data_IF_891177879096
#
_entry.id   IF_891177879096
#
_cell.length_a   1.000
_cell.length_b   1.000
_cell.length_c   1.000
_cell.angle_alpha   90.00
_cell.angle_beta   90.00
_cell.angle_gamma   90.00
#
_symmetry.space_group_name_H-M   'P 1'
#
loop_
_entity.id
_entity.type
_entity.pdbx_description
1 polymer ?
#
# COMPACT_ATOMS: atom_id res chain seq x y z
N UNK A 1 -17.43 0.70 16.99
CA UNK A 1 -17.63 -1.10 17.15
C UNK A 1 -16.55 -1.61 18.01
N UNK A 2 -16.43 -2.31 18.75
CA UNK A 2 -14.96 -3.40 19.10
C UNK A 2 -15.00 -3.93 17.83
N UNK A 3 -13.84 -4.87 17.60
CA UNK A 3 -13.28 -5.82 17.38
C UNK A 3 -13.83 -7.09 17.38
N UNK A 4 -14.59 -7.92 17.27
CA UNK A 4 -15.15 -8.99 17.74
C UNK A 4 -14.47 -10.42 16.93
N UNK A 5 -14.43 -12.10 17.88
CA UNK A 5 -13.84 -13.06 16.84
C UNK A 5 -14.97 -13.08 15.66
N UNK A 6 -14.53 -13.18 15.01
CA UNK A 6 -15.26 -13.73 13.47
C UNK A 6 -15.31 -15.58 13.72
N UNK A 7 -16.74 -15.94 13.78
CA UNK A 7 -17.26 -17.11 13.72
C UNK A 7 -17.96 -17.69 12.20
N UNK A 8 -17.85 -17.82 11.19
CA UNK A 8 -18.92 -17.60 9.98
C UNK A 8 -17.98 -18.93 9.19
N UNK A 9 -18.15 -20.29 9.55
CA UNK A 9 -17.32 -21.29 9.30
C UNK A 9 -17.71 -21.75 8.03
N UNK A 10 -18.89 -21.28 7.40
CA UNK A 10 -19.31 -21.56 6.07
C UNK A 10 -18.66 -20.93 5.15
N UNK A 11 -17.91 -19.44 5.28
CA UNK A 11 -17.47 -18.79 4.63
C UNK A 11 -15.87 -19.15 5.02
N UNK A 12 -15.22 -19.82 5.67
CA UNK A 12 -14.13 -20.04 5.97
C UNK A 12 -13.35 -19.47 6.36
N UNK A 13 -14.43 -18.20 7.28
CA UNK A 13 -13.73 -17.21 8.01
C UNK A 13 -13.78 -17.20 9.87
N UNK A 14 -13.20 -17.90 10.23
CA UNK A 14 -12.83 -18.09 11.50
C UNK A 14 -11.60 -17.57 12.39
N UNK A 15 -11.48 -16.25 12.88
CA UNK A 15 -10.16 -15.52 13.41
C UNK A 15 -10.64 -14.46 14.52
N UNK A 16 -10.05 -14.38 15.57
CA UNK A 16 -9.63 -13.83 16.73
C UNK A 16 -8.89 -12.53 16.68
N UNK A 17 -9.27 -11.44 17.42
CA UNK A 17 -8.11 -10.37 17.64
C UNK A 17 -7.13 -10.67 18.63
N UNK A 18 -7.21 -12.13 19.02
CA UNK A 18 -5.86 -12.91 19.85
C UNK A 18 -5.04 -12.84 18.75
N UNK A 19 -5.51 -13.62 17.92
CA UNK A 19 -5.01 -14.32 16.86
C UNK A 19 -4.08 -13.84 16.36
N UNK A 20 -4.29 -12.10 15.81
CA UNK A 20 -4.13 -11.46 15.41
C UNK A 20 -2.71 -10.30 15.98
N UNK A 21 -2.73 -10.59 17.38
CA UNK A 21 -2.05 -10.65 18.60
C UNK A 21 -0.57 -11.26 18.28
N UNK A 22 -0.86 -12.56 18.36
CA UNK A 22 0.26 -13.36 18.30
C UNK A 22 1.35 -13.29 17.41
N UNK A 23 0.32 -13.22 16.09
CA UNK A 23 0.90 -12.57 14.46
C UNK A 23 1.97 -11.24 14.91
N UNK A 24 1.11 -10.78 15.38
CA UNK A 24 2.06 -9.18 15.29
C UNK A 24 3.38 -9.29 16.00
N UNK A 25 2.98 -9.90 17.38
CA UNK A 25 4.55 -10.20 18.14
C UNK A 25 5.29 -11.08 17.89
N UNK A 26 4.90 -11.98 16.96
CA UNK A 26 5.70 -12.85 16.29
C UNK A 26 6.70 -11.91 15.37
N UNK A 27 5.98 -11.26 14.60
CA UNK A 27 6.52 -10.48 13.45
C UNK A 27 7.41 -9.65 13.93
N UNK A 28 7.15 -8.97 15.13
CA UNK A 28 7.80 -8.00 15.86
C UNK A 28 9.50 -8.71 16.47
N UNK A 29 9.25 -10.02 16.56
CA UNK A 29 10.32 -10.23 17.78
C UNK A 29 10.89 -10.79 16.20
N UNK A 30 10.56 -11.08 15.17
CA UNK A 30 11.70 -11.35 13.78
C UNK A 30 12.24 -10.26 13.67
N UNK A 31 11.50 -9.29 13.46
CA UNK A 31 12.17 -7.91 13.03
C UNK A 31 13.41 -7.72 14.26
N UNK A 32 12.99 -7.71 15.33
CA UNK A 32 13.93 -7.04 16.41
C UNK A 32 15.42 -8.33 16.76
N UNK A 33 15.03 -9.88 16.07
CA UNK A 33 16.01 -10.33 15.86
C UNK A 33 17.05 -10.65 15.01
N UNK A 34 16.13 -9.35 13.67
CA UNK A 34 16.78 -9.56 11.98
C UNK A 34 16.76 -11.28 11.49
N UNK A 35 16.17 -12.25 12.43
CA UNK A 35 15.66 -13.65 12.14
C UNK A 35 13.89 -13.91 11.91
N UNK A 36 14.07 -14.45 10.50
CA UNK A 36 12.96 -15.52 10.20
C UNK A 36 13.22 -17.01 10.51
N UNK A 37 12.39 -17.21 11.30
CA UNK A 37 12.01 -19.20 11.28
C UNK A 37 11.18 -19.46 9.88
N UNK A 38 11.40 -20.09 9.16
CA UNK A 38 10.77 -20.88 8.47
C UNK A 38 10.30 -22.09 8.81
N UNK A 39 9.64 -22.49 7.74
CA UNK A 39 8.46 -23.98 7.94
C UNK A 39 9.00 -25.20 8.66
N UNK A 40 10.60 -25.12 8.18
CA UNK A 40 11.57 -25.99 8.05
C UNK A 40 12.07 -26.23 9.03
N UNK A 41 12.06 -24.72 10.08
CA UNK A 41 12.90 -24.37 11.24
C UNK A 41 14.13 -23.70 11.27
N UNK A 42 14.68 -23.68 9.66
CA UNK A 42 15.46 -22.86 9.34
C UNK A 42 15.70 -21.46 9.80
N UNK A 43 16.82 -20.40 9.66
CA UNK A 43 16.82 -19.25 10.22
C UNK A 43 17.39 -18.57 8.85
N UNK A 44 16.34 -17.23 8.15
CA UNK A 44 16.53 -16.33 7.22
C UNK A 44 16.60 -15.15 8.18
N UNK A 45 18.15 -14.56 7.81
CA UNK A 45 18.82 -13.12 8.31
C UNK A 45 17.50 -12.11 7.16
N UNK A 46 17.17 -11.12 7.80
CA UNK A 46 16.56 -10.10 7.08
C UNK A 46 17.53 -9.49 6.68
N UNK A 47 18.10 -8.72 5.38
CA UNK A 47 19.12 -8.16 4.83
C UNK A 47 18.56 -6.94 4.25
N UNK A 48 18.99 -5.66 4.23
CA UNK A 48 18.95 -4.61 3.88
C UNK A 48 18.01 -4.85 2.37
N UNK A 49 18.73 -5.67 1.65
CA UNK A 49 18.25 -5.77 -0.35
C UNK A 49 17.19 -6.99 -0.15
N UNK A 50 16.63 -8.38 1.06
CA UNK A 50 15.93 -9.24 0.59
C UNK A 50 14.60 -8.66 1.69
N UNK A 51 15.04 -8.15 2.74
CA UNK A 51 14.13 -8.65 4.25
C UNK A 51 13.03 -7.70 3.85
N UNK A 52 12.63 -6.27 3.28
CA UNK A 52 11.47 -6.29 3.43
C UNK A 52 10.80 -6.60 2.30
N UNK A 53 11.03 -7.37 1.50
CA UNK A 53 10.35 -8.10 0.36
C UNK A 53 9.96 -9.36 1.17
N UNK A 54 10.46 -10.26 1.84
CA UNK A 54 10.26 -11.23 2.84
C UNK A 54 9.16 -11.01 4.08
N UNK A 55 9.39 -9.45 4.86
CA UNK A 55 8.24 -9.11 5.49
C UNK A 55 7.42 -8.70 5.12
N UNK A 56 7.21 -8.08 3.89
CA UNK A 56 5.52 -7.97 2.47
C UNK A 56 4.89 -9.50 2.70
N UNK A 57 5.99 -10.54 2.11
CA UNK A 57 4.74 -11.89 1.91
C UNK A 57 4.74 -11.97 3.35
N UNK A 58 5.48 -12.14 4.30
CA UNK A 58 4.50 -12.36 5.90
C UNK A 58 3.57 -11.45 6.44
N UNK A 59 3.59 -10.29 6.18
CA UNK A 59 2.59 -9.36 6.76
C UNK A 59 1.58 -9.36 6.09
N UNK A 60 1.38 -9.73 4.46
CA UNK A 60 0.30 -9.75 3.60
C UNK A 60 0.04 -11.03 3.67
N UNK A 61 0.50 -11.90 4.00
CA UNK A 61 0.07 -13.45 3.76
C UNK A 61 0.43 -14.00 1.84
N UNK A 62 1.52 -14.00 1.70
CA UNK A 62 1.88 -14.17 0.12
C UNK A 62 1.36 -15.76 0.06
N UNK A 63 1.07 -16.57 0.34
CA UNK A 63 0.68 -17.56 0.28
C UNK A 63 2.13 -18.98 0.25
N UNK A 64 2.05 -19.41 -1.13
CA UNK A 64 3.19 -20.45 -0.66
C UNK A 64 4.59 -19.60 -0.96
N UNK A 65 4.45 -18.41 -1.19
CA UNK A 65 6.21 -17.71 -0.68
C UNK A 65 6.39 -17.19 0.24
N UNK A 66 5.44 -17.72 1.75
CA UNK A 66 5.54 -16.75 2.69
C UNK A 66 6.45 -17.63 3.46
N UNK A 67 7.99 -17.58 4.26
CA UNK A 67 8.53 -18.63 4.41
C UNK A 67 7.96 -19.74 5.75
N UNK A 68 7.19 -18.59 6.34
CA UNK A 68 6.26 -19.76 7.34
C UNK A 68 4.70 -19.17 7.77
N UNK A 69 3.96 -19.66 6.87
CA UNK A 69 2.73 -18.87 7.18
C UNK A 69 1.48 -19.44 8.23
N UNK A 70 1.84 -20.49 9.05
CA UNK A 70 1.60 -21.25 9.82
C UNK A 70 1.71 -20.56 11.49
N UNK A 71 3.07 -20.34 11.12
CA UNK A 71 3.81 -19.31 12.67
C UNK A 71 3.56 -17.96 12.38
N UNK A 72 3.29 -17.01 11.54
CA UNK A 72 3.42 -15.28 11.11
C UNK A 72 2.29 -15.07 10.90
N UNK A 73 0.74 -16.17 10.51
CA UNK A 73 0.10 -16.00 10.37
C UNK A 73 -0.98 -15.15 8.76
N UNK A 74 -2.03 -14.49 8.83
CA UNK A 74 -2.59 -13.92 8.10
C UNK A 74 -3.14 -12.58 8.54
N UNK A 75 -1.99 -11.61 9.27
CA UNK A 75 -2.68 -10.91 9.79
C UNK A 75 -3.23 -9.73 9.15
N UNK A 76 -2.64 -9.08 8.30
CA UNK A 76 -3.24 -8.05 7.00
C UNK A 76 -5.08 -8.23 6.63
N UNK A 77 -5.07 -9.76 6.11
CA UNK A 77 -6.04 -9.65 5.20
C UNK A 77 -6.98 -10.09 6.48
N UNK A 78 -6.71 -10.69 7.27
CA UNK A 78 -7.34 -11.15 8.35
C UNK A 78 -7.68 -9.63 9.37
N UNK A 79 -7.34 -8.89 9.48
CA UNK A 79 -7.46 -7.75 10.06
C UNK A 79 -8.48 -7.20 9.25
N UNK A 80 -8.64 -6.67 7.68
CA UNK A 80 -9.48 -6.18 6.66
C UNK A 80 -10.87 -6.75 7.67
N UNK A 81 -10.60 -8.27 7.51
CA UNK A 81 -12.02 -9.09 8.16
C UNK A 81 -12.65 -9.03 9.25
N UNK A 82 -12.15 -9.13 10.33
CA UNK A 82 -12.34 -8.21 11.26
C UNK A 82 -13.01 -6.95 11.53
N UNK A 83 -12.74 -6.08 10.42
CA UNK A 83 -13.62 -5.07 10.77
C UNK A 83 -14.63 -4.96 9.82
N UNK A 84 -14.79 -5.74 8.30
CA UNK A 84 -15.71 -5.86 7.36
C UNK A 84 -17.16 -6.51 8.55
N UNK A 85 -16.46 -7.75 9.45
CA UNK A 85 -17.79 -8.48 9.63
C UNK A 85 -18.01 -7.91 10.69
N UNK A 86 -17.08 -6.75 11.30
CA UNK A 86 -17.95 -6.33 12.88
C UNK A 86 -19.26 -6.22 13.50
N UNK A 87 -20.09 -5.84 12.52
CA UNK A 87 -21.19 -5.76 12.52
C UNK A 87 -22.08 -6.99 12.40
N UNK A 88 -21.66 -8.20 11.99
CA UNK A 88 -22.20 -9.64 11.95
C UNK A 88 -21.20 -10.60 12.10
N UNK A 89 -20.14 -10.69 13.47
CA UNK A 89 -19.11 -11.55 13.20
C UNK A 89 -19.14 -13.28 13.02
N UNK A 90 -20.88 -13.54 13.36
CA UNK A 90 -21.30 -14.87 13.56
C UNK A 90 -22.61 -14.95 12.91
N UNK A 91 -22.51 -14.05 12.00
CA UNK A 91 -23.92 -14.44 10.53
C UNK A 91 -25.00 -14.87 11.54
N UNK A 92 -25.54 -13.88 12.20
CA UNK A 92 -26.61 -14.00 13.22
C UNK A 92 -27.80 -13.43 12.61
N UNK A 93 -27.53 -12.67 11.77
CA UNK A 93 -28.19 -11.69 11.64
C UNK A 93 -28.06 -11.55 9.78
N UNK A 94 -27.49 -12.53 9.17
CA UNK A 94 -27.06 -13.01 7.95
C UNK A 94 -26.68 -11.64 7.02
N UNK A 95 -25.84 -11.21 7.27
CA UNK A 95 -25.39 -10.03 7.01
C UNK A 95 -24.15 -10.14 5.90
N UNK A 96 -23.74 -9.46 4.92
CA UNK A 96 -22.63 -9.34 4.37
C UNK A 96 -21.34 -8.99 5.05
N UNK A 97 -20.37 -8.58 4.31
CA UNK A 97 -19.36 -7.83 4.81
C UNK A 97 -19.62 -6.17 4.79
N UNK A 98 -18.75 -5.31 5.52
CA UNK A 98 -18.76 -3.82 4.93
C UNK A 98 -17.83 -3.73 4.01
N UNK A 99 -17.14 -2.86 3.45
CA UNK A 99 -16.56 -2.41 2.69
C UNK A 99 -14.86 -2.19 3.13
N UNK A 100 -15.00 -2.95 4.61
CA UNK A 100 -13.44 -2.90 4.66
C UNK A 100 -13.02 -4.46 3.81
N UNK A 101 -13.71 -5.13 3.71
CA UNK A 101 -13.45 -6.61 3.17
C UNK A 101 -13.38 -7.20 1.84
N UNK A 102 -13.60 -5.90 1.23
CA UNK A 102 -13.52 -5.74 -0.35
C UNK A 102 -12.54 -5.52 -0.70
N UNK A 103 -11.23 -5.09 -1.80
CA UNK A 103 -10.50 -4.35 -2.17
C UNK A 103 -10.58 -3.15 -3.16
N UNK A 104 -11.93 -3.47 -3.51
CA UNK A 104 -12.03 -2.41 -4.77
C UNK A 104 -13.39 -1.30 -3.69
N UNK A 105 -13.25 -1.41 -2.45
CA UNK A 105 -14.24 -0.78 -1.89
C UNK A 105 -13.52 0.20 -0.21
N UNK A 106 -12.21 -0.67 0.55
CA UNK A 106 -12.29 -0.78 1.28
C UNK A 106 -11.69 0.74 1.34
N UNK A 107 -10.65 0.90 0.71
CA UNK A 107 -10.07 2.53 0.65
C UNK A 107 -11.16 4.05 0.86
N UNK A 108 -12.65 3.59 1.12
CA UNK A 108 -13.84 4.37 0.93
C UNK A 108 -13.78 4.59 2.79
N UNK A 109 -13.49 3.30 3.40
CA UNK A 109 -13.37 3.56 4.71
C UNK A 109 -12.56 3.99 5.52
N UNK A 110 -12.50 5.45 6.47
CA UNK A 110 -11.45 5.63 7.06
C UNK A 110 -10.37 5.28 8.01
N UNK A 111 -11.52 3.91 8.69
CA UNK A 111 -10.50 2.85 9.21
C UNK A 111 -9.49 1.77 8.51
N UNK A 112 -9.62 2.18 6.83
CA UNK A 112 -8.48 1.73 6.40
C UNK A 112 -6.98 2.11 6.52
N UNK A 113 -7.07 3.61 6.23
CA UNK A 113 -5.90 4.50 6.60
C UNK A 113 -5.41 3.98 8.11
N UNK A 114 -6.05 3.78 9.34
CA UNK A 114 -5.90 3.52 10.61
C UNK A 114 -4.69 2.25 10.79
N UNK A 115 -5.45 0.72 9.98
CA UNK A 115 -5.12 -0.47 9.66
C UNK A 115 -3.90 -0.39 9.12
N UNK A 116 -4.37 0.39 7.62
CA UNK A 116 -2.96 0.55 6.90
C UNK A 116 -1.49 1.06 7.59
N UNK A 117 -2.19 2.20 8.39
CA UNK A 117 -0.65 2.98 9.47
C UNK A 117 0.06 1.77 10.42
N UNK A 118 -1.08 1.26 11.26
CA UNK A 118 -0.38 0.02 11.72
C UNK A 118 0.31 -0.78 11.08
N UNK A 119 0.26 -1.21 9.83
CA UNK A 119 0.99 -2.00 9.24
C UNK A 119 2.41 -1.72 8.97
N UNK A 120 1.62 -0.19 8.34
CA UNK A 120 3.15 0.55 7.79
C UNK A 120 4.11 0.77 8.75
N UNK A 121 4.02 1.12 10.60
CA UNK A 121 4.79 1.12 10.98
C UNK A 121 5.15 -0.35 12.00
N UNK A 122 4.98 -1.52 11.18
CA UNK A 122 5.75 -2.59 11.21
C UNK A 122 6.85 -3.24 10.10
N UNK A 123 6.29 -2.38 8.96
CA UNK A 123 7.39 -2.54 8.32
C UNK A 123 8.44 -1.03 8.45
N UNK A 124 8.06 0.14 9.18
CA UNK A 124 9.05 0.93 9.63
C UNK A 124 9.87 0.35 10.66
N UNK A 125 9.52 0.02 11.52
CA UNK A 125 10.31 -0.88 12.45
C UNK A 125 11.55 -1.80 11.86
N UNK A 126 11.13 -2.40 10.61
CA UNK A 126 12.38 -2.78 10.34
C UNK A 126 13.18 -2.21 9.49
N UNK A 127 12.87 -0.93 8.49
CA UNK A 127 13.26 -0.12 8.12
C UNK A 127 14.25 0.83 8.67
N UNK A 128 14.01 1.09 10.01
CA UNK A 128 14.76 1.85 10.66
C UNK A 128 16.00 1.29 11.63
N UNK A 129 15.77 -0.16 11.45
CA UNK A 129 16.64 -0.79 12.22
C UNK A 129 18.02 -1.15 11.02
N UNK A 130 17.86 -0.61 9.84
CA UNK A 130 18.80 -0.88 8.61
C UNK A 130 20.31 0.24 9.21
N UNK A 131 21.23 0.04 8.58
CA UNK A 131 22.61 0.99 8.65
C UNK A 131 21.47 2.23 7.82
N UNK A 132 21.74 3.57 7.79
CA UNK A 132 21.62 4.73 6.70
C UNK A 132 22.69 4.25 5.80
N UNK A 133 21.97 4.98 4.55
CA UNK A 133 23.27 4.45 3.60
C UNK A 133 24.11 5.75 3.56
N UNK A 134 25.35 5.38 3.47
CA UNK A 134 26.41 5.43 3.42
C UNK A 134 26.63 7.01 2.52
N UNK A 135 27.53 7.99 2.84
CA UNK A 135 27.66 9.18 1.69
C UNK A 135 28.21 8.64 0.62
N UNK A 136 28.82 7.44 0.43
CA UNK A 136 29.10 6.95 -1.35
C UNK A 136 27.72 5.87 -1.74
N UNK A 137 27.21 5.78 -0.93
CA UNK A 137 25.52 5.21 -1.53
C UNK A 137 25.02 5.94 -2.21
N UNK A 138 24.93 7.29 -1.45
CA UNK A 138 23.85 8.78 -1.79
C UNK A 138 25.02 9.65 -2.76
N UNK A 139 25.88 9.75 -2.79
CA UNK A 139 26.68 10.86 -3.71
C UNK A 139 26.81 9.91 -4.90
N UNK A 140 27.08 10.87 -5.47
CA UNK A 140 27.38 11.10 -7.34
C UNK A 140 28.95 11.55 -7.72
N UNK A 141 30.02 11.80 -7.44
CA UNK A 141 31.11 12.67 -7.67
C UNK A 141 30.85 12.80 -9.32
N UNK A 142 31.26 14.26 -9.36
CA UNK A 142 31.46 15.31 -10.86
C UNK A 142 30.20 14.95 -11.26
N UNK A 143 28.65 14.57 -10.63
CA UNK A 143 27.33 15.13 -10.91
C UNK A 143 26.97 15.83 -10.21
N UNK A 144 26.34 16.97 -10.64
CA UNK A 144 25.97 18.53 -9.32
C UNK A 144 24.58 18.38 -9.99
N UNK A 145 23.40 18.41 -9.35
CA UNK A 145 22.33 19.28 -9.83
C UNK A 145 22.06 20.85 -8.81
N UNK A 146 21.93 21.45 -9.90
CA UNK A 146 22.27 22.81 -10.04
C UNK A 146 21.05 23.63 -9.38
N UNK A 147 20.00 23.33 -9.69
CA UNK A 147 18.54 24.08 -9.65
C UNK A 147 17.56 22.18 -9.89
N UNK A 148 16.72 22.56 -9.35
CA UNK A 148 15.55 22.04 -9.61
C UNK A 148 13.97 22.86 -9.62
N UNK A 149 13.03 22.74 -10.66
CA UNK A 149 12.00 23.51 -10.65
C UNK A 149 10.77 23.11 -11.39
N UNK A 150 9.88 23.68 -10.69
CA UNK A 150 8.28 22.75 -11.87
C UNK A 150 7.81 24.60 -12.31
N UNK A 151 7.61 24.25 -13.81
CA UNK A 151 7.09 25.47 -14.69
C UNK A 151 5.46 24.59 -14.69
N UNK A 152 4.18 25.05 -14.66
CA UNK A 152 3.10 25.23 -14.87
C UNK A 152 2.99 26.45 -15.74
N UNK A 153 2.41 26.41 -17.38
CA UNK A 153 1.87 27.44 -18.05
C UNK A 153 1.14 28.63 -17.75
N UNK A 154 1.38 29.35 -17.91
CA UNK A 154 1.04 31.05 -16.87
C UNK A 154 1.19 31.20 -15.49
N UNK A 155 1.33 30.18 -14.73
CA UNK A 155 1.69 30.66 -13.40
C UNK A 155 3.24 30.61 -13.15
N UNK A 156 3.49 30.93 -11.63
CA UNK A 156 4.95 31.52 -11.35
C UNK A 156 5.85 30.09 -11.94
N UNK A 157 6.93 30.26 -11.49
CA UNK A 157 8.06 29.10 -11.15
C UNK A 157 7.27 28.31 -9.69
N UNK A 158 7.46 26.90 -9.61
CA UNK A 158 7.52 26.49 -8.47
C UNK A 158 6.09 26.16 -7.99
N UNK A 159 5.20 26.54 -8.70
CA UNK A 159 3.66 26.61 -8.49
C UNK A 159 2.99 25.28 -9.22
N UNK A 160 2.44 24.48 -8.43
CA UNK A 160 1.50 23.62 -8.99
C UNK A 160 -0.24 24.13 -8.38
N UNK A 161 -0.79 23.60 -9.46
CA UNK A 161 -2.28 23.71 -9.39
C UNK A 161 -3.10 22.43 -9.66
N UNK A 162 -4.19 22.84 -8.41
CA UNK A 162 -5.29 21.76 -8.44
C UNK A 162 -6.67 22.57 -8.73
N UNK A 163 -7.46 21.41 -9.46
CA UNK A 163 -9.04 22.18 -9.29
C UNK A 163 -9.94 20.57 -9.74
N UNK A 164 -11.12 20.74 -9.57
CA UNK A 164 -12.31 20.12 -9.62
C UNK A 164 -12.12 19.68 -10.95
N UNK A 165 -11.95 18.51 -11.79
CA UNK A 165 -13.17 18.35 -12.90
C UNK A 165 -14.56 17.33 -12.67
N UNK A 166 -15.10 17.71 -14.07
CA UNK A 166 -15.79 16.21 -13.79
C UNK A 166 -16.01 15.62 -15.47
N UNK A 167 -16.13 14.22 -15.55
CA UNK A 167 -15.76 13.05 -16.59
C UNK A 167 -17.16 12.88 -16.83
N UNK A 168 -17.18 12.10 -17.57
CA UNK A 168 -18.17 11.34 -17.94
C UNK A 168 -17.92 9.39 -17.89
N UNK A 169 -18.41 8.53 -17.54
CA UNK A 169 -17.89 7.27 -17.85
C UNK A 169 -19.21 6.46 -17.91
N UNK A 170 -18.82 5.57 -18.96
CA UNK A 170 -19.87 4.65 -19.31
C UNK A 170 -20.08 3.47 -18.65
N UNK A 171 -21.36 3.22 -17.80
CA UNK A 171 -21.47 2.13 -16.78
C UNK A 171 -22.44 1.25 -17.52
N UNK A 172 -22.58 1.04 -18.37
CA UNK A 172 -24.02 0.12 -18.97
C UNK A 172 -23.62 -0.86 -19.47
N UNK A 173 -22.00 -1.56 -19.06
CA UNK A 173 -22.09 -3.01 -19.15
C UNK A 173 -22.45 -3.32 -17.91
N UNK A 174 -22.00 -2.78 -16.96
CA UNK A 174 -21.94 -3.33 -15.17
C UNK A 174 -23.59 -3.52 -14.98
N UNK A 175 -25.10 -3.45 -15.89
CA UNK A 175 -25.98 -3.13 -15.77
C UNK A 175 -26.44 -4.72 -16.25
N UNK A 176 -27.10 -5.71 -15.06
CA UNK A 176 -27.79 -6.81 -15.72
C UNK A 176 -29.26 -6.73 -15.91
N UNK A 177 -30.23 -7.54 -16.75
CA UNK A 177 -31.11 -7.79 -16.89
C UNK A 177 -31.11 -7.58 -18.21
N UNK A 178 -30.84 -7.70 -19.08
CA UNK A 178 -31.38 -7.66 -20.30
C UNK A 178 -30.66 -6.89 -21.65
N UNK A 179 -29.37 -5.92 -21.18
CA UNK A 179 -28.62 -5.28 -21.61
C UNK A 179 -27.46 -5.80 -22.01
N UNK A 180 -27.45 -6.18 -23.41
CA UNK A 180 -26.16 -6.65 -24.54
C UNK A 180 -25.40 -5.47 -25.25
N UNK A 181 -24.49 -5.63 -25.71
CA UNK A 181 -23.67 -5.00 -26.30
C UNK A 181 -25.10 -4.60 -27.60
N UNK A 182 -25.66 -5.35 -27.91
CA UNK A 182 -26.42 -5.13 -29.15
C UNK A 182 -27.91 -4.26 -28.43
N UNK A 183 -27.93 -4.31 -27.26
CA UNK A 183 -29.48 -3.96 -27.02
C UNK A 183 -29.75 -2.72 -25.70
N UNK A 184 -28.17 -2.64 -25.27
CA UNK A 184 -27.79 -1.82 -23.82
C UNK A 184 -28.05 -0.71 -23.84
N UNK A 185 -26.69 -0.27 -25.30
CA UNK A 185 -26.41 1.41 -25.32
C UNK A 185 -25.44 1.86 -24.30
N UNK A 186 -24.85 3.42 -24.13
CA UNK A 186 -23.86 3.77 -23.30
C UNK A 186 -24.89 4.38 -21.71
N UNK A 187 -24.67 4.21 -20.84
CA UNK A 187 -25.14 4.98 -19.91
C UNK A 187 -24.06 5.65 -19.34
N UNK A 188 -24.23 7.00 -19.16
CA UNK A 188 -23.16 7.76 -18.59
C UNK A 188 -23.17 8.44 -17.60
N UNK A 189 -22.54 8.17 -16.45
CA UNK A 189 -22.30 9.05 -15.18
C UNK A 189 -21.30 10.11 -15.09
N UNK A 190 -21.93 11.49 -14.72
CA UNK A 190 -20.99 12.16 -14.13
C UNK A 190 -20.30 12.19 -13.23
N UNK A 191 -19.19 12.40 -12.65
CA UNK A 191 -18.43 12.51 -11.15
C UNK A 191 -17.65 13.38 -11.23
N UNK A 192 -17.67 14.05 -10.20
CA UNK A 192 -16.47 15.06 -10.20
C UNK A 192 -15.05 14.54 -9.33
N UNK A 193 -13.98 15.03 -9.85
CA UNK A 193 -12.57 14.40 -9.34
C UNK A 193 -11.58 15.43 -9.07
N UNK A 194 -10.64 15.14 -8.17
CA UNK A 194 -9.37 15.80 -8.11
C UNK A 194 -8.30 15.99 -9.46
N UNK A 195 -7.88 17.35 -10.10
CA UNK A 195 -7.53 17.17 -11.15
C UNK A 195 -6.37 18.28 -10.97
N UNK A 196 -5.23 18.22 -11.90
CA UNK A 196 -3.64 18.91 -12.00
C UNK A 196 -3.84 19.80 -13.25
N UNK A 197 -3.64 20.85 -13.12
CA UNK A 197 -2.49 21.39 -14.57
C UNK A 197 -1.60 20.75 -14.93
N UNK A 198 -1.36 20.38 -16.01
CA UNK A 198 0.12 20.11 -16.55
C UNK A 198 1.29 20.59 -16.70
N UNK A 199 2.09 19.99 -15.87
CA UNK A 199 3.54 21.12 -15.83
C UNK A 199 4.74 20.39 -15.87
N UNK A 200 5.69 21.13 -16.03
CA UNK A 200 7.33 20.53 -16.56
C UNK A 200 8.19 20.51 -15.26
N UNK A 201 9.28 19.63 -14.94
CA UNK A 201 10.15 19.52 -14.08
C UNK A 201 11.67 20.32 -15.11
N UNK A 202 11.82 21.16 -14.10
CA UNK A 202 13.23 22.05 -15.01
C UNK A 202 14.42 21.30 -14.25
N UNK A 203 15.27 20.52 -14.22
CA UNK A 203 16.13 19.87 -13.65
C UNK A 203 17.71 20.44 -14.31
N UNK A 204 18.22 21.25 -13.92
CA UNK A 204 19.62 21.73 -14.23
C UNK A 204 20.32 20.62 -13.70
N UNK A 205 21.63 20.14 -14.72
CA UNK A 205 22.88 19.10 -14.32
C UNK A 205 23.87 19.37 -14.56
N UNK A 206 25.00 19.78 -13.98
CA UNK A 206 26.52 19.92 -14.52
C UNK A 206 27.05 18.56 -14.33
N UNK A 207 27.40 18.21 -15.07
CA UNK A 207 28.82 16.89 -15.43
C UNK A 207 29.99 17.33 -15.39
N UNK A 208 30.88 17.45 -14.63
CA UNK A 208 32.35 17.65 -14.85
C UNK A 208 33.36 16.70 -15.05
N UNK A 209 32.77 15.41 -15.73
CA UNK A 209 33.60 14.52 -15.48
C UNK A 209 33.82 14.67 -16.88
N UNK A 210 34.58 13.59 -17.45
CA UNK A 210 35.27 13.76 -19.49
C UNK A 210 34.46 12.81 -19.96
N UNK A 211 33.71 12.09 -19.70
CA UNK A 211 32.66 11.35 -19.93
C UNK A 211 31.25 11.35 -20.08
N UNK A 212 30.29 11.17 -21.27
CA UNK A 212 28.78 11.00 -20.42
C UNK A 212 28.22 10.03 -19.85
N UNK A 213 27.52 10.04 -18.74
CA UNK A 213 26.57 8.86 -17.93
C UNK A 213 25.42 8.81 -18.07
N UNK A 214 24.76 7.84 -17.42
CA UNK A 214 23.53 7.67 -17.60
C UNK A 214 23.26 7.57 -16.40
N UNK A 215 22.23 8.44 -15.57
CA UNK A 215 21.64 8.28 -14.49
C UNK A 215 20.05 8.12 -14.20
N UNK A 216 19.49 7.88 -13.07
CA UNK A 216 18.37 7.73 -12.81
C UNK A 216 17.87 8.73 -11.84
N UNK A 217 16.91 9.84 -12.58
CA UNK A 217 16.31 11.28 -11.78
C UNK A 217 15.23 10.83 -10.92
N UNK A 218 15.74 10.69 -9.45
CA UNK A 218 14.20 10.32 -9.01
C UNK A 218 13.68 11.40 -7.92
N UNK A 219 12.37 11.80 -8.21
CA UNK A 219 11.68 13.07 -7.80
C UNK A 219 11.11 12.43 -6.71
N UNK A 220 10.85 13.05 -5.74
CA UNK A 220 10.09 13.24 -4.54
C UNK A 220 9.23 14.70 -3.96
N UNK A 221 8.20 14.41 -3.28
CA UNK A 221 7.68 15.89 -2.56
C UNK A 221 7.57 15.71 -0.94
N UNK A 222 7.41 16.22 0.08
CA UNK A 222 7.17 16.07 1.41
C UNK A 222 6.59 17.69 1.68
N UNK A 223 5.45 17.52 2.34
CA UNK A 223 4.97 18.93 3.17
C UNK A 223 6.07 19.23 3.86
N UNK A 224 5.98 20.71 4.02
CA UNK A 224 7.32 21.39 5.26
C UNK A 224 6.52 21.39 6.80
N UNK A 225 5.64 21.32 6.92
CA UNK A 225 4.50 21.28 7.89
C UNK A 225 4.05 20.30 8.45
#
# INVERSE_FOLDING_TARGET
TRMMAINRPIENLVVSPNQIRQWNDRIAEAIDTGIIMTSTNERLVLTEERGIDILGDIVENGGAVAPNERFYGNMHILGHSLIGFAHDPENRHRESSGVMADPGTSMRDPVFYRWHKFVDDIFTRYKVSLQPYTQEQLSWQGIQVTSVGVQTPNERPNILVTHWTQSDADVGRGFDFGRNAATGGAIWVRFTHLNHRRFTYQINVTNSGQQAVSGTVRIFMAPRN
#
